data_IF_468745200952
#
_entry.id   IF_468745200952
#
_cell.length_a   1.000
_cell.length_b   1.000
_cell.length_c   1.000
_cell.angle_alpha   90.00
_cell.angle_beta   90.00
_cell.angle_gamma   90.00
#
_symmetry.space_group_name_H-M   'P 1'
#
loop_
_entity.id
_entity.type
_entity.pdbx_description
1 polymer ?
#
# COMPACT_ATOMS: atom_id res chain seq x y z
N UNK A 1 -30.39 23.12 -8.72
CA UNK A 1 -29.51 22.40 -9.77
C UNK A 1 -28.17 22.42 -8.54
N UNK A 2 -27.84 21.13 -8.21
CA UNK A 2 -26.13 21.07 -7.49
C UNK A 2 -25.68 19.46 -7.35
N UNK A 3 -25.36 19.18 -8.17
CA UNK A 3 -24.32 17.79 -8.30
C UNK A 3 -23.54 17.76 -6.97
N UNK A 4 -23.43 16.68 -6.26
CA UNK A 4 -23.19 16.15 -5.29
C UNK A 4 -21.52 15.12 -5.97
N UNK A 5 -20.59 14.78 -5.25
CA UNK A 5 -19.43 13.98 -5.86
C UNK A 5 -19.71 12.80 -6.02
N UNK A 6 -20.10 12.60 -7.08
CA UNK A 6 -20.23 11.16 -7.67
C UNK A 6 -18.65 10.61 -7.14
N UNK A 7 -18.38 9.32 -7.23
CA UNK A 7 -16.99 8.27 -7.11
C UNK A 7 -16.78 8.13 -8.13
N UNK A 8 -15.56 8.98 -9.26
CA UNK A 8 -14.83 8.91 -10.00
C UNK A 8 -13.56 8.22 -9.96
N UNK A 9 -13.60 6.86 -9.92
CA UNK A 9 -11.68 6.57 -10.22
C UNK A 9 -11.66 6.77 -11.81
N UNK A 10 -10.53 7.37 -11.79
CA UNK A 10 -9.79 8.12 -13.02
C UNK A 10 -8.52 7.91 -12.89
N UNK A 11 -7.74 7.17 -13.56
CA UNK A 11 -6.12 7.41 -14.25
C UNK A 11 -5.61 8.60 -14.74
N UNK A 12 -4.75 9.63 -14.14
CA UNK A 12 -3.96 10.10 -15.31
C UNK A 12 -2.36 10.51 -15.15
N UNK A 13 -1.94 10.39 -16.18
CA UNK A 13 -0.72 10.43 -16.97
C UNK A 13 0.32 12.27 -16.69
N UNK A 14 1.62 11.56 -16.09
CA UNK A 14 2.32 12.79 -16.13
C UNK A 14 2.48 13.99 -16.73
N UNK A 15 2.48 15.30 -16.66
CA UNK A 15 3.23 16.55 -17.26
C UNK A 15 3.94 17.05 -16.98
N UNK A 16 4.72 17.30 -16.74
CA UNK A 16 5.82 18.21 -15.51
C UNK A 16 6.05 19.50 -15.84
N UNK A 17 5.96 20.38 -14.17
CA UNK A 17 6.00 21.58 -14.59
C UNK A 17 7.20 22.43 -13.58
N UNK A 18 8.30 23.14 -13.80
CA UNK A 18 9.20 23.57 -13.19
C UNK A 18 8.58 23.88 -12.13
N UNK A 19 9.66 24.29 -10.81
CA UNK A 19 9.11 25.31 -9.71
C UNK A 19 10.08 26.76 -9.74
N UNK A 20 9.94 27.67 -9.45
CA UNK A 20 10.45 28.74 -8.83
C UNK A 20 11.00 29.17 -7.56
N UNK A 21 12.03 29.50 -7.04
CA UNK A 21 12.68 29.92 -5.75
C UNK A 21 11.95 30.51 -4.83
N UNK A 22 12.31 30.76 -3.60
CA UNK A 22 13.26 30.62 -2.62
C UNK A 22 13.02 30.70 -1.50
N UNK A 23 13.89 30.68 -0.88
CA UNK A 23 14.34 31.25 0.45
C UNK A 23 15.23 30.15 1.63
N UNK A 24 16.42 30.98 1.82
CA UNK A 24 17.31 31.09 2.95
C UNK A 24 16.80 29.59 3.94
N UNK A 25 18.37 28.67 3.82
CA UNK A 25 18.75 27.66 4.61
C UNK A 25 20.57 27.42 4.60
N UNK A 26 20.75 27.39 5.82
CA UNK A 26 22.28 27.14 5.46
C UNK A 26 23.39 26.19 5.33
N UNK A 27 24.24 27.06 4.50
CA UNK A 27 24.78 25.84 3.66
C UNK A 27 25.84 25.13 4.83
N UNK A 28 25.63 23.91 4.79
CA UNK A 28 26.72 22.78 4.95
C UNK A 28 27.29 22.51 4.18
N UNK A 29 28.70 23.12 3.56
CA UNK A 29 29.52 22.73 2.80
C UNK A 29 30.19 20.77 3.15
N UNK A 30 29.62 20.37 2.28
CA UNK A 30 30.33 19.06 2.04
C UNK A 30 31.35 18.97 1.14
N UNK A 31 32.56 18.99 1.43
CA UNK A 31 33.74 18.84 0.18
C UNK A 31 33.56 17.36 0.05
N UNK A 32 32.66 17.49 -1.34
CA UNK A 32 32.79 16.57 -2.11
C UNK A 32 34.38 16.65 -2.75
N UNK A 33 35.24 15.20 -2.57
CA UNK A 33 36.27 14.99 -3.42
C UNK A 33 36.01 14.92 -4.35
N UNK A 34 36.98 15.71 -5.63
CA UNK A 34 36.87 15.71 -7.03
C UNK A 34 37.05 14.40 -7.08
N UNK A 35 36.03 13.15 -7.14
CA UNK A 35 36.00 11.88 -7.78
C UNK A 35 36.20 12.23 -9.45
N UNK A 36 37.68 11.67 -9.72
CA UNK A 36 38.32 11.39 -10.82
C UNK A 36 37.10 10.65 -11.37
N UNK A 37 36.69 10.61 -12.72
CA UNK A 37 35.48 10.27 -13.26
C UNK A 37 36.01 9.02 -14.52
N UNK A 38 36.71 7.90 -12.92
CA UNK A 38 36.78 6.65 -13.53
C UNK A 38 35.93 6.10 -14.96
N UNK A 39 36.52 5.61 -16.09
CA UNK A 39 35.65 4.92 -17.12
C UNK A 39 34.49 3.98 -16.63
N UNK A 40 33.30 4.02 -16.03
CA UNK A 40 32.09 3.53 -15.85
C UNK A 40 32.20 2.33 -17.43
N UNK A 41 32.86 0.74 -16.99
CA UNK A 41 32.86 0.07 -17.64
C UNK A 41 31.73 -0.93 -17.43
N UNK A 42 30.83 -0.36 -18.03
CA UNK A 42 29.21 -0.83 -18.06
C UNK A 42 29.03 -2.80 -18.54
N UNK A 43 28.91 -3.27 -17.76
CA UNK A 43 28.81 -4.92 -17.45
C UNK A 43 27.90 -5.14 -18.42
N UNK A 44 26.48 -4.16 -18.85
CA UNK A 44 25.30 -4.73 -19.35
C UNK A 44 26.10 -4.64 -20.92
N UNK A 45 27.32 -3.84 -21.06
CA UNK A 45 27.78 -3.78 -22.71
C UNK A 45 28.51 -5.24 -23.18
N UNK A 46 28.52 -5.77 -22.17
CA UNK A 46 29.55 -7.33 -22.98
C UNK A 46 27.65 -8.19 -22.93
N UNK A 47 27.71 -8.27 -24.41
CA UNK A 47 26.91 -9.62 -24.78
C UNK A 47 27.87 -11.12 -24.27
N UNK A 48 27.40 -11.80 -24.02
CA UNK A 48 27.57 -13.24 -24.40
C UNK A 48 28.57 -13.76 -25.29
N UNK A 49 29.59 -14.57 -24.69
CA UNK A 49 30.55 -15.16 -25.75
C UNK A 49 29.44 -16.42 -26.52
N UNK A 50 29.74 -15.86 -27.87
CA UNK A 50 29.21 -17.00 -28.95
C UNK A 50 30.06 -18.20 -28.82
N UNK A 51 29.94 -19.66 -29.59
CA UNK A 51 30.46 -20.63 -29.55
C UNK A 51 31.99 -20.30 -31.01
N UNK A 52 31.48 -19.32 -31.94
CA UNK A 52 32.56 -18.81 -32.73
C UNK A 52 33.27 -17.72 -31.52
N UNK A 53 33.53 -16.97 -30.84
CA UNK A 53 34.22 -16.49 -30.30
C UNK A 53 35.68 -17.39 -29.11
N UNK A 54 34.45 -18.46 -28.92
CA UNK A 54 35.32 -19.32 -28.02
C UNK A 54 36.12 -19.86 -28.58
N UNK A 55 35.49 -20.85 -30.38
CA UNK A 55 36.50 -21.30 -31.22
C UNK A 55 37.68 -20.62 -31.73
N UNK A 56 37.56 -18.62 -31.54
CA UNK A 56 38.78 -18.44 -32.18
C UNK A 56 39.79 -18.24 -30.70
N UNK A 57 38.97 -17.54 -29.82
CA UNK A 57 39.75 -17.71 -28.34
C UNK A 57 40.49 -19.25 -28.70
N UNK A 58 40.16 -20.52 -28.86
CA UNK A 58 41.01 -21.58 -28.68
C UNK A 58 42.18 -21.94 -29.61
N UNK A 59 41.74 -21.13 -30.55
CA UNK A 59 43.21 -20.96 -32.08
C UNK A 59 43.94 -20.09 -31.43
N UNK A 60 43.72 -18.93 -30.89
CA UNK A 60 44.82 -18.18 -30.25
C UNK A 60 45.40 -19.07 -28.76
N UNK A 61 45.12 -19.52 -28.36
CA UNK A 61 45.30 -20.58 -27.22
C UNK A 61 46.89 -21.50 -27.88
N UNK A 62 46.41 -22.07 -28.97
CA UNK A 62 46.74 -23.53 -29.28
C UNK A 62 48.34 -22.80 -30.43
N UNK A 63 47.50 -21.66 -30.73
CA UNK A 63 48.70 -21.28 -31.72
C UNK A 63 49.63 -20.09 -30.53
N UNK A 64 49.52 -19.81 -29.79
CA UNK A 64 50.05 -18.53 -28.70
C UNK A 64 49.79 -17.02 -29.19
N UNK A 65 49.27 -16.96 -30.52
CA UNK A 65 48.57 -15.86 -31.12
C UNK A 65 47.91 -15.81 -32.25
N UNK A 66 46.96 -14.67 -32.58
CA UNK A 66 46.28 -14.95 -33.33
C UNK A 66 45.82 -13.79 -34.66
N UNK A 67 46.44 -14.52 -35.96
CA UNK A 67 46.00 -13.54 -36.63
C UNK A 67 44.87 -14.01 -37.15
N UNK A 68 44.33 -12.34 -37.19
CA UNK A 68 42.83 -13.05 -38.12
C UNK A 68 42.38 -13.23 -39.52
N UNK A 69 43.78 -13.42 -40.16
CA UNK A 69 43.49 -13.63 -41.75
C UNK A 69 43.53 -14.87 -42.14
N UNK A 70 44.61 -15.95 -41.10
CA UNK A 70 44.48 -16.99 -40.79
C UNK A 70 43.24 -17.82 -40.28
N UNK A 71 42.90 -16.96 -39.01
CA UNK A 71 41.83 -17.76 -38.67
C UNK A 71 40.35 -17.50 -39.52
N UNK A 72 40.07 -16.90 -40.58
CA UNK A 72 39.28 -17.41 -41.48
C UNK A 72 39.71 -18.55 -42.39
N UNK A 73 40.48 -18.36 -42.39
CA UNK A 73 41.02 -19.68 -43.44
C UNK A 73 40.81 -21.51 -42.32
N UNK A 74 41.08 -20.95 -41.10
CA UNK A 74 41.54 -22.29 -40.44
C UNK A 74 39.62 -22.25 -39.79
N UNK A 75 39.36 -21.67 -39.47
CA UNK A 75 38.05 -21.80 -39.11
C UNK A 75 37.14 -21.57 -40.19
N UNK A 76 36.73 -21.57 -40.96
CA UNK A 76 36.05 -21.59 -41.99
C UNK A 76 35.22 -20.48 -42.05
N UNK A 77 35.19 -19.74 -41.17
CA UNK A 77 34.50 -18.19 -40.81
C UNK A 77 34.45 -16.98 -41.86
N UNK A 78 33.45 -16.11 -41.57
CA UNK A 78 33.30 -15.15 -42.59
C UNK A 78 34.27 -14.18 -41.84
N UNK A 79 34.86 -13.24 -42.56
CA UNK A 79 35.98 -11.69 -42.25
C UNK A 79 35.76 -11.11 -41.03
N UNK A 80 33.88 -11.19 -41.63
CA UNK A 80 33.21 -10.22 -40.62
C UNK A 80 32.81 -10.36 -39.18
N UNK A 81 32.44 -11.84 -39.10
CA UNK A 81 32.70 -12.78 -38.02
C UNK A 81 34.01 -12.34 -37.20
N UNK A 82 34.77 -13.28 -37.80
CA UNK A 82 35.96 -12.77 -37.29
C UNK A 82 36.54 -11.27 -36.42
N UNK A 83 36.36 -10.24 -37.39
CA UNK A 83 36.71 -9.39 -36.85
C UNK A 83 35.53 -8.56 -36.03
N UNK A 84 34.65 -9.76 -35.97
CA UNK A 84 33.52 -8.87 -34.82
C UNK A 84 34.55 -9.88 -33.40
N UNK A 85 34.79 -10.85 -33.39
CA UNK A 85 35.14 -11.91 -32.93
C UNK A 85 36.52 -11.39 -31.75
N UNK A 86 36.96 -11.06 -33.02
CA UNK A 86 38.13 -10.53 -31.98
C UNK A 86 38.13 -9.01 -31.19
N UNK A 87 37.32 -8.00 -31.63
CA UNK A 87 36.82 -6.56 -31.51
C UNK A 87 36.11 -7.25 -29.97
N UNK A 88 35.37 -8.34 -30.03
CA UNK A 88 34.59 -8.62 -28.66
C UNK A 88 35.62 -9.34 -27.55
N UNK A 89 36.68 -10.27 -27.97
CA UNK A 89 37.11 -10.88 -27.11
C UNK A 89 38.28 -9.68 -26.51
N UNK A 90 38.67 -8.88 -27.23
CA UNK A 90 39.73 -7.34 -27.20
C UNK A 90 39.12 -6.81 -25.94
N UNK A 91 37.19 -6.20 -25.98
CA UNK A 91 37.21 -6.30 -25.09
C UNK A 91 36.43 -6.51 -23.56
N UNK A 92 36.79 -7.68 -23.95
CA UNK A 92 36.45 -8.44 -22.61
C UNK A 92 37.77 -9.03 -21.53
N UNK A 93 39.29 -8.49 -22.85
CA UNK A 93 40.58 -8.72 -22.27
C UNK A 93 41.38 -10.29 -22.27
N UNK A 94 40.65 -10.65 -23.33
CA UNK A 94 40.78 -11.96 -23.50
C UNK A 94 41.64 -12.06 -24.58
N UNK A 95 42.10 -11.02 -25.58
CA UNK A 95 42.87 -10.76 -26.53
C UNK A 95 43.50 -9.28 -26.45
N UNK A 96 44.70 -9.28 -26.53
CA UNK A 96 45.65 -8.15 -26.30
C UNK A 96 46.24 -7.59 -27.78
N UNK A 97 46.05 -6.91 -28.32
CA UNK A 97 47.23 -6.57 -29.27
C UNK A 97 48.08 -6.61 -29.47
N UNK A 98 49.28 -6.52 -29.99
CA UNK A 98 50.93 -6.89 -30.43
C UNK A 98 51.08 -5.40 -30.68
N UNK A 99 51.87 -4.61 -30.63
CA UNK A 99 52.66 -3.67 -31.70
C UNK A 99 52.55 -4.17 -33.29
N UNK A 100 52.23 -3.19 -33.62
CA UNK A 100 52.35 -3.69 -35.14
C UNK A 100 53.53 -3.61 -35.70
N UNK A 101 53.57 -4.60 -36.65
CA UNK A 101 54.79 -5.37 -37.23
C UNK A 101 54.86 -4.64 -38.50
N UNK A 102 56.22 -4.45 -38.78
CA UNK A 102 56.77 -3.52 -40.29
C UNK A 102 55.94 -4.29 -41.33
N UNK A 103 55.22 -5.80 -40.96
CA UNK A 103 53.79 -6.34 -42.16
C UNK A 103 52.42 -5.14 -42.38
N UNK A 104 52.68 -4.18 -41.36
CA UNK A 104 51.31 -3.37 -41.31
C UNK A 104 50.03 -4.85 -40.95
N UNK A 105 50.35 -6.07 -40.50
CA UNK A 105 49.37 -7.13 -39.64
C UNK A 105 48.94 -7.21 -38.57
N UNK A 106 47.50 -6.71 -37.74
CA UNK A 106 46.96 -6.22 -36.38
C UNK A 106 47.33 -7.88 -35.87
N UNK A 107 48.17 -8.26 -35.07
CA UNK A 107 48.02 -9.66 -34.49
C UNK A 107 47.73 -9.85 -32.64
N UNK A 108 46.93 -10.54 -32.41
CA UNK A 108 46.85 -10.83 -30.77
C UNK A 108 47.44 -11.78 -30.01
N UNK A 109 47.79 -11.75 -28.99
CA UNK A 109 48.11 -12.60 -28.23
C UNK A 109 46.83 -12.64 -26.85
N UNK A 110 46.50 -14.20 -26.46
CA UNK A 110 45.44 -14.50 -25.84
C UNK A 110 45.96 -14.23 -24.27
N UNK A 111 45.24 -13.97 -23.13
CA UNK A 111 44.97 -13.76 -22.21
C UNK A 111 44.53 -14.63 -21.49
N UNK A 112 45.24 -15.05 -20.06
CA UNK A 112 44.24 -15.69 -19.32
C UNK A 112 43.16 -15.84 -19.18
N UNK A 113 41.99 -16.08 -19.06
CA UNK A 113 40.47 -15.56 -18.43
C UNK A 113 40.70 -14.98 -16.70
N UNK A 114 41.14 -16.21 -16.56
CA UNK A 114 41.54 -15.39 -15.04
C UNK A 114 42.17 -14.12 -14.58
N UNK A 115 43.02 -13.84 -15.48
CA UNK A 115 43.90 -12.33 -15.37
C UNK A 115 42.77 -11.44 -16.13
N UNK A 116 41.94 -11.64 -17.25
CA UNK A 116 41.50 -11.15 -17.84
C UNK A 116 40.12 -10.39 -16.87
N UNK A 117 39.44 -11.37 -16.09
CA UNK A 117 38.55 -11.25 -15.17
C UNK A 117 39.05 -10.31 -13.74
N UNK A 118 40.04 -10.64 -13.67
CA UNK A 118 41.10 -9.81 -12.18
C UNK A 118 41.08 -8.44 -12.48
N UNK A 119 41.37 -8.09 -14.04
CA UNK A 119 41.41 -7.04 -14.72
C UNK A 119 40.36 -6.12 -14.96
N UNK A 120 38.80 -7.16 -15.12
CA UNK A 120 37.36 -6.63 -15.68
C UNK A 120 36.62 -5.97 -13.85
N UNK A 121 36.73 -7.36 -13.94
CA UNK A 121 35.69 -7.59 -12.73
C UNK A 121 35.94 -7.16 -11.25
N UNK A 122 36.95 -7.29 -10.67
CA UNK A 122 37.50 -7.09 -9.32
C UNK A 122 37.42 -5.30 -8.96
N UNK A 123 37.26 -4.57 -9.90
CA UNK A 123 37.58 -2.90 -9.91
C UNK A 123 36.02 -2.46 -9.60
N UNK A 124 35.40 -3.16 -10.30
CA UNK A 124 33.81 -3.07 -10.04
C UNK A 124 33.35 -3.49 -8.99
N UNK A 125 33.26 -4.84 -8.88
CA UNK A 125 33.17 -5.13 -7.20
C UNK A 125 33.45 -4.84 -6.28
N UNK A 126 35.12 -4.16 -6.27
CA UNK A 126 35.84 -2.91 -5.06
C UNK A 126 34.47 -2.01 -5.46
N UNK A 127 34.23 -1.14 -6.24
CA UNK A 127 32.99 0.14 -6.44
C UNK A 127 32.08 -0.20 -5.22
N UNK A 128 31.68 -1.47 -6.17
CA UNK A 128 30.02 -2.03 -5.53
C UNK A 128 30.57 -1.92 -3.61
N UNK A 129 31.43 -3.04 -3.18
CA UNK A 129 31.63 -3.00 -1.91
C UNK A 129 31.54 -1.42 -1.54
N UNK A 130 32.74 -0.74 -1.80
CA UNK A 130 32.62 0.79 -1.32
C UNK A 130 30.98 1.54 -1.62
N UNK A 131 30.44 1.91 -2.33
CA UNK A 131 28.91 2.50 -2.34
C UNK A 131 28.34 1.50 -1.30
N UNK A 132 27.93 0.09 -1.26
CA UNK A 132 27.03 -0.66 -0.31
C UNK A 132 28.27 -0.03 1.09
N UNK A 133 29.32 0.36 1.38
CA UNK A 133 29.93 0.24 2.83
C UNK A 133 29.52 2.02 2.83
N UNK A 134 29.56 2.59 2.20
CA UNK A 134 29.52 4.36 1.72
C UNK A 134 27.60 4.31 2.72
N UNK A 135 26.91 3.23 2.08
CA UNK A 135 25.21 3.53 1.97
C UNK A 135 25.21 2.63 3.60
N UNK A 136 25.78 1.68 4.29
CA UNK A 136 25.82 1.21 5.69
C UNK A 136 25.87 2.59 6.52
N UNK A 137 27.02 3.19 6.08
CA UNK A 137 27.77 4.01 7.11
C UNK A 137 26.61 5.72 7.20
N UNK A 138 26.23 5.67 5.63
CA UNK A 138 24.59 6.81 6.16
C UNK A 138 23.55 6.64 6.61
N UNK A 139 23.50 5.23 6.57
CA UNK A 139 22.29 4.64 7.21
C UNK A 139 22.49 4.14 8.80
N UNK A 140 24.01 4.08 9.20
CA UNK A 140 24.34 4.41 10.73
C UNK A 140 24.06 5.59 11.05
N UNK A 141 24.60 6.47 10.94
CA UNK A 141 24.99 8.17 10.98
C UNK A 141 23.15 8.44 10.98
N UNK A 142 22.26 8.24 10.26
CA UNK A 142 21.05 9.17 10.44
C UNK A 142 20.09 7.56 11.61
N UNK A 143 20.73 6.79 11.35
CA UNK A 143 20.03 5.67 13.01
C UNK A 143 20.27 6.37 14.72
N UNK A 144 21.63 7.26 14.40
CA UNK A 144 21.79 7.67 15.22
C UNK A 144 20.96 8.74 15.52
N UNK A 145 20.48 9.61 14.44
CA UNK A 145 19.48 10.84 14.60
C UNK A 145 18.09 10.32 14.81
N UNK A 146 17.99 9.22 14.48
CA UNK A 146 17.05 8.42 14.73
C UNK A 146 16.46 8.31 16.12
N UNK A 147 17.79 8.06 16.98
CA UNK A 147 17.84 7.89 18.43
C UNK A 147 17.51 9.59 18.90
N UNK A 148 18.06 10.39 18.64
CA UNK A 148 17.75 11.98 18.92
C UNK A 148 16.37 12.66 18.32
N UNK A 149 15.80 11.92 17.09
CA UNK A 149 14.61 12.29 16.61
C UNK A 149 13.34 11.86 17.57
N UNK A 150 13.73 10.15 18.21
CA UNK A 150 12.56 9.38 19.11
C UNK A 150 13.05 10.31 20.18
N UNK A 151 13.99 10.59 20.96
CA UNK A 151 13.93 11.42 22.40
C UNK A 151 13.39 12.61 22.23
N UNK A 152 13.39 13.67 21.22
CA UNK A 152 12.40 14.60 21.04
C UNK A 152 10.60 14.74 20.82
N UNK A 153 10.72 13.17 19.74
CA UNK A 153 9.13 12.65 19.49
C UNK A 153 8.58 12.39 20.74
N UNK A 154 9.23 11.81 21.73
CA UNK A 154 8.78 11.59 23.28
C UNK A 154 7.94 12.25 23.78
N UNK A 155 8.25 14.04 23.49
CA UNK A 155 7.60 14.76 24.02
C UNK A 155 6.69 15.75 22.70
N UNK A 156 6.82 15.03 21.84
CA UNK A 156 5.43 16.22 20.85
C UNK A 156 5.08 14.75 19.72
N UNK A 157 3.90 13.83 20.03
CA UNK A 157 3.44 12.97 19.05
C UNK A 157 3.99 11.83 18.38
N UNK A 158 4.90 10.85 19.19
CA UNK A 158 5.87 9.49 18.99
C UNK A 158 4.26 8.40 18.71
N UNK A 159 3.81 8.12 17.44
CA UNK A 159 2.91 7.44 17.23
C UNK A 159 1.30 7.74 16.74
N UNK A 160 1.31 9.16 15.76
CA UNK A 160 -0.10 9.63 14.79
C UNK A 160 1.23 10.17 13.76
N UNK A 161 1.01 8.81 12.57
CA UNK A 161 1.53 9.26 11.15
C UNK A 161 0.52 9.17 10.22
N UNK A 162 0.14 11.12 9.99
CA UNK A 162 -0.54 10.81 8.57
C UNK A 162 0.29 10.56 7.17
N UNK A 163 -1.00 9.71 6.48
CA UNK A 163 -0.36 8.78 5.34
C UNK A 163 -1.56 9.56 4.07
N UNK A 164 -1.31 10.19 3.10
CA UNK A 164 -2.36 10.84 2.35
C UNK A 164 -2.34 10.34 0.74
N UNK A 165 -1.25 8.87 0.76
CA UNK A 165 -1.54 8.26 -0.48
C UNK A 165 -1.93 7.16 -0.41
N UNK A 166 -3.34 6.74 -0.90
CA UNK A 166 -4.06 5.81 -1.05
C UNK A 166 -2.75 4.18 -1.10
N UNK A 167 -1.94 4.25 -2.13
CA UNK A 167 -1.01 3.12 -2.30
C UNK A 167 -0.58 2.78 -1.17
N UNK A 168 0.04 3.97 -0.40
CA UNK A 168 1.20 3.86 1.07
C UNK A 168 0.31 2.98 2.05
N UNK A 169 -1.10 3.64 1.88
CA UNK A 169 -2.57 3.22 3.21
C UNK A 169 -2.53 1.88 3.05
N UNK A 170 -2.48 1.16 1.59
CA UNK A 170 -2.61 -0.12 1.22
C UNK A 170 -1.92 -1.27 1.72
N UNK A 171 -0.64 -0.72 1.75
CA UNK A 171 0.84 -1.27 1.59
C UNK A 171 1.13 -1.37 3.13
N UNK A 172 0.88 -0.32 4.24
CA UNK A 172 1.17 -0.69 5.69
C UNK A 172 0.34 -1.25 5.88
N UNK A 173 -1.29 -2.01 5.45
CA UNK A 173 -2.49 -2.16 6.02
C UNK A 173 -2.01 -3.90 5.86
N UNK A 174 -1.74 -3.59 4.62
CA UNK A 174 -1.19 -5.30 4.22
C UNK A 174 -0.30 -5.81 5.01
N UNK A 175 0.93 -5.14 5.52
CA UNK A 175 2.40 -4.80 6.02
C UNK A 175 1.49 -5.39 7.39
N UNK A 176 0.34 -4.70 8.21
CA UNK A 176 0.63 -4.95 9.39
C UNK A 176 -0.51 -6.30 9.47
N UNK A 177 -1.27 -6.81 8.55
CA UNK A 177 -1.89 -7.82 8.24
C UNK A 177 -1.12 -9.02 7.90
N UNK A 178 0.17 -9.14 7.51
CA UNK A 178 1.01 -10.16 7.28
C UNK A 178 1.86 -10.00 8.85
N UNK A 179 1.88 -9.01 9.46
CA UNK A 179 2.38 -9.06 11.01
C UNK A 179 1.70 -9.69 11.95
N UNK A 180 0.32 -9.58 11.97
CA UNK A 180 -1.14 -9.77 12.94
C UNK A 180 -0.53 -11.19 13.52
N UNK A 181 -0.50 -11.16 14.76
CA UNK A 181 -0.60 -12.76 15.25
C UNK A 181 -1.71 -12.56 16.39
N UNK A 182 -2.26 -12.13 16.72
CA UNK A 182 -3.44 -12.26 18.10
C UNK A 182 -4.61 -11.83 17.46
N UNK A 183 -4.95 -10.65 16.84
CA UNK A 183 -6.12 -10.45 16.76
C UNK A 183 -6.06 -9.61 15.54
N UNK A 184 -7.59 -9.15 15.03
CA UNK A 184 -7.78 -8.30 13.98
C UNK A 184 -9.00 -7.31 14.37
N UNK A 185 -9.27 -6.37 14.45
CA UNK A 185 -10.65 -5.65 15.04
C UNK A 185 -10.77 -4.64 14.35
N UNK A 186 -11.86 -4.72 13.32
CA UNK A 186 -12.54 -3.98 12.03
C UNK A 186 -14.05 -3.32 12.38
N UNK A 187 -14.06 -1.77 12.27
CA UNK A 187 -15.22 -1.30 12.58
C UNK A 187 -15.54 -0.54 10.46
N UNK A 188 -16.49 -1.07 10.05
CA UNK A 188 -16.75 -0.84 8.43
C UNK A 188 -18.41 0.02 8.28
N UNK A 189 -17.72 1.28 8.75
CA UNK A 189 -19.54 2.00 8.10
C UNK A 189 -19.53 2.03 6.47
N UNK A 190 -20.87 2.68 6.18
CA UNK A 190 -21.28 3.13 5.36
C UNK A 190 -22.21 1.74 4.43
N UNK A 191 -22.71 0.85 5.42
CA UNK A 191 -23.81 -0.07 4.89
C UNK A 191 -22.76 -1.33 4.17
N UNK A 192 -23.69 -1.61 2.99
CA UNK A 192 -22.76 -2.50 1.76
C UNK A 192 -21.39 -2.08 1.12
N UNK A 193 -20.15 -3.04 0.76
CA UNK A 193 -18.86 -2.60 0.36
C UNK A 193 -19.15 -3.50 -0.99
N UNK A 194 -18.44 -2.66 -1.90
CA UNK A 194 -18.55 -3.33 -3.52
C UNK A 194 -17.97 -4.38 -3.19
N UNK A 195 -18.25 -5.25 -4.57
CA UNK A 195 -17.93 -7.03 -4.20
C UNK A 195 -16.59 -7.09 -4.42
N UNK A 196 -15.79 -6.44 -5.22
CA UNK A 196 -14.19 -6.42 -5.51
C UNK A 196 -13.26 -6.65 -3.83
N UNK A 197 -13.81 -5.54 -3.21
CA UNK A 197 -13.43 -4.78 -2.19
C UNK A 197 -13.69 -6.54 -1.34
N UNK A 198 -14.98 -6.97 -1.22
CA UNK A 198 -15.14 -7.79 -0.46
C UNK A 198 -14.44 -9.29 -0.51
N UNK A 199 -14.07 -9.33 -1.78
CA UNK A 199 -13.49 -10.50 -2.20
C UNK A 199 -11.75 -10.53 -1.71
N UNK A 200 -11.14 -9.21 -2.47
CA UNK A 200 -10.05 -8.50 -1.57
C UNK A 200 -9.97 -8.70 -0.08
N UNK A 201 -10.96 -8.41 0.89
CA UNK A 201 -10.77 -8.57 2.30
C UNK A 201 -11.10 -10.16 2.76
N UNK A 202 -11.69 -10.79 1.63
CA UNK A 202 -11.77 -12.77 2.64
C UNK A 202 -10.59 -13.18 2.03
N UNK A 203 -9.68 -12.78 1.20
CA UNK A 203 -8.72 -13.76 1.06
C UNK A 203 -7.51 -13.28 2.15
N UNK A 204 -7.66 -11.61 2.42
CA UNK A 204 -7.03 -11.39 3.72
C UNK A 204 -6.85 -12.23 4.47
N UNK A 205 -8.62 -11.98 5.36
CA UNK A 205 -9.09 -12.13 6.30
C UNK A 205 -8.75 -13.77 6.37
N UNK A 206 -9.24 -14.57 5.47
CA UNK A 206 -9.08 -16.02 5.74
C UNK A 206 -7.43 -16.38 5.97
N UNK A 207 -6.11 -15.63 5.48
CA UNK A 207 -4.93 -15.53 5.61
C UNK A 207 -4.76 -15.41 7.19
N UNK A 208 -4.90 -14.51 8.04
CA UNK A 208 -5.14 -13.84 9.12
C UNK A 208 -5.63 -15.02 10.10
N UNK A 209 -6.96 -15.31 9.59
CA UNK A 209 -7.96 -16.51 10.61
C UNK A 209 -6.92 -17.82 10.35
N UNK A 210 -6.38 -18.46 9.17
CA UNK A 210 -5.35 -19.32 9.24
C UNK A 210 -4.25 -19.68 10.07
N UNK A 211 -4.02 -18.39 10.51
CA UNK A 211 -2.55 -19.00 11.48
C UNK A 211 -3.08 -18.41 12.80
N UNK A 212 -4.52 -18.41 13.60
CA UNK A 212 -4.86 -18.56 14.49
C UNK A 212 -5.21 -17.27 14.67
N UNK A 213 -5.82 -16.14 14.08
CA UNK A 213 -5.65 -14.77 14.56
C UNK A 213 -7.14 -14.80 14.86
N UNK A 214 -7.78 -14.36 15.90
CA UNK A 214 -8.64 -13.47 16.03
C UNK A 214 -9.49 -12.39 15.50
N UNK A 215 -10.70 -13.03 15.05
CA UNK A 215 -11.27 -11.50 14.06
C UNK A 215 -12.70 -11.27 14.25
N UNK A 216 -13.10 -10.12 15.23
CA UNK A 216 -13.99 -9.11 14.97
C UNK A 216 -14.36 -8.36 14.11
N UNK A 217 -15.55 -8.18 13.54
CA UNK A 217 -15.93 -7.01 12.49
C UNK A 217 -17.11 -6.59 13.03
N UNK A 218 -17.63 -5.45 13.29
CA UNK A 218 -18.52 -4.27 13.36
C UNK A 218 -18.88 -4.12 11.74
N UNK A 219 -19.88 -4.31 11.97
CA UNK A 219 -21.34 -3.51 10.71
C UNK A 219 -22.09 -2.21 10.90
N UNK A 220 -22.45 -1.53 10.21
CA UNK A 220 -24.18 -1.18 10.22
C UNK A 220 -24.97 -2.79 10.06
N UNK A 221 -26.32 -2.18 10.58
CA UNK A 221 -27.65 -3.20 10.32
C UNK A 221 -28.14 -3.36 8.71
N UNK A 222 -27.67 -1.58 8.55
CA UNK A 222 -28.14 -1.75 6.95
C UNK A 222 -27.19 -2.52 6.26
N UNK A 223 -26.09 -3.51 6.43
CA UNK A 223 -25.56 -3.92 5.97
C UNK A 223 -26.07 -5.50 6.16
N UNK A 224 -26.51 -5.64 6.60
CA UNK A 224 -27.82 -6.85 7.01
C UNK A 224 -28.72 -7.15 5.43
N UNK A 225 -28.77 -6.17 4.88
CA UNK A 225 -29.68 -6.32 3.99
C UNK A 225 -28.69 -6.04 2.10
N UNK A 226 -27.26 -5.92 2.38
CA UNK A 226 -26.78 -5.92 0.74
C UNK A 226 -26.53 -7.08 0.93
N UNK A 227 -26.70 -7.72 -0.64
CA UNK A 227 -26.44 -9.01 -0.61
C UNK A 227 -24.95 -9.77 -0.83
N UNK A 228 -23.71 -9.04 -1.22
CA UNK A 228 -22.46 -9.70 -1.23
C UNK A 228 -21.94 -9.46 0.11
N UNK A 229 -22.43 -8.22 0.89
CA UNK A 229 -22.25 -8.38 2.15
C UNK A 229 -22.72 -9.35 3.03
N UNK A 230 -23.54 -9.93 3.05
CA UNK A 230 -24.26 -11.29 3.21
C UNK A 230 -23.52 -12.38 2.84
N UNK A 231 -22.83 -12.47 1.31
CA UNK A 231 -22.11 -13.60 1.33
C UNK A 231 -21.21 -13.58 1.58
N UNK A 232 -20.20 -12.36 1.66
CA UNK A 232 -18.84 -12.51 2.41
C UNK A 232 -19.25 -12.77 3.90
N UNK A 233 -20.49 -12.30 4.86
CA UNK A 233 -20.33 -12.97 6.19
C UNK A 233 -20.75 -14.28 6.42
N UNK A 234 -21.50 -14.76 5.78
CA UNK A 234 -21.63 -16.14 5.61
C UNK A 234 -20.24 -17.00 5.32
N UNK A 235 -19.38 -16.70 4.50
CA UNK A 235 -18.18 -17.25 4.04
C UNK A 235 -16.71 -16.96 5.37
N UNK A 236 -16.90 -15.69 5.80
CA UNK A 236 -15.96 -15.82 6.66
C UNK A 236 -16.47 -16.08 8.18
N UNK A 237 -17.57 -15.89 8.67
CA UNK A 237 -18.09 -16.64 9.86
C UNK A 237 -17.77 -18.13 10.17
N UNK A 238 -18.03 -18.91 8.76
CA UNK A 238 -17.87 -20.37 8.92
C UNK A 238 -16.34 -20.37 9.00
N UNK A 239 -15.56 -20.05 8.77
CA UNK A 239 -14.20 -19.76 9.05
C UNK A 239 -13.34 -19.66 10.33
N UNK A 240 -14.33 -18.70 11.09
CA UNK A 240 -13.91 -18.46 12.38
C UNK A 240 -14.24 -17.22 12.92
N UNK A 241 -14.53 -16.41 11.62
CA UNK A 241 -14.80 -15.02 12.07
C UNK A 241 -16.30 -14.72 13.36
N UNK A 242 -15.95 -13.68 13.69
CA UNK A 242 -16.76 -13.00 14.68
C UNK A 242 -17.30 -11.72 13.89
N UNK A 243 -18.64 -11.48 13.56
CA UNK A 243 -19.37 -10.55 12.84
C UNK A 243 -20.51 -10.03 13.98
N UNK A 244 -20.89 -8.62 14.42
CA UNK A 244 -21.83 -8.13 14.38
C UNK A 244 -21.98 -6.77 13.92
N UNK A 245 -23.85 -6.27 14.49
CA UNK A 245 -23.90 -5.49 14.24
C UNK A 245 -24.70 -4.45 14.85
N UNK A 246 -24.64 -2.81 14.80
CA UNK A 246 -25.26 -1.85 15.18
C UNK A 246 -26.15 -0.78 14.32
N UNK A 247 -27.23 -0.26 14.73
CA UNK A 247 -27.81 0.57 14.14
C UNK A 247 -27.36 2.35 13.73
N UNK A 248 -25.75 2.54 14.68
CA UNK A 248 -24.70 3.23 14.32
C UNK A 248 -23.26 2.95 14.69
N UNK A 249 -22.50 3.67 14.11
CA UNK A 249 -21.20 3.28 13.95
C UNK A 249 -20.15 4.66 14.54
N UNK A 250 -19.13 4.31 15.29
CA UNK A 250 -18.39 6.00 15.53
C UNK A 250 -16.96 6.10 14.78
N UNK A 251 -17.50 5.07 13.59
CA UNK A 251 -16.42 5.77 12.81
C UNK A 251 -15.50 4.49 11.52
N UNK A 252 -14.43 4.76 10.83
CA UNK A 252 -13.95 3.90 10.22
C UNK A 252 -13.18 3.50 11.53
N UNK A 253 -12.75 1.92 11.52
CA UNK A 253 -11.40 1.35 12.23
C UNK A 253 -10.90 0.23 11.92
N UNK A 254 -9.33 -0.07 11.56
CA UNK A 254 -8.48 -0.90 11.20
C UNK A 254 -7.53 -1.40 12.38
N UNK A 255 -8.06 -1.96 13.40
CA UNK A 255 -6.69 -2.25 14.34
C UNK A 255 -5.96 -4.01 14.41
N UNK A 256 -4.93 -4.31 14.87
CA UNK A 256 -4.33 -5.09 14.56
C UNK A 256 -3.28 -5.35 16.35
N UNK A 257 -3.64 -6.33 16.56
CA UNK A 257 -2.77 -6.73 17.97
C UNK A 257 -3.08 -5.80 19.11
N UNK A 258 -3.87 -4.52 19.18
CA UNK A 258 -4.08 -4.03 19.73
C UNK A 258 -2.71 -2.66 20.24
N UNK A 259 -1.70 -3.00 18.80
CA UNK A 259 -0.40 -2.28 19.04
C UNK A 259 -0.85 -0.99 18.02
N UNK A 260 -1.61 -1.31 16.63
CA UNK A 260 -1.47 -0.86 15.26
C UNK A 260 -3.21 -0.21 15.23
N UNK A 261 -3.35 1.20 15.04
CA UNK A 261 -4.87 1.42 14.83
C UNK A 261 -4.97 2.44 13.55
N UNK A 262 -5.57 2.13 12.21
CA UNK A 262 -5.72 2.57 11.23
C UNK A 262 -7.46 3.58 11.03
N UNK A 263 -7.15 4.74 10.78
CA UNK A 263 -8.40 5.31 11.14
C UNK A 263 -8.02 6.14 9.63
N UNK A 264 -9.34 6.64 9.33
CA UNK A 264 -9.99 7.74 7.52
C UNK A 264 -9.22 9.26 8.28
N UNK A 265 -8.73 9.96 7.57
CA UNK A 265 -8.35 11.25 7.46
C UNK A 265 -9.43 11.63 7.49
N UNK A 266 -9.43 13.14 8.43
CA UNK A 266 -11.01 13.70 8.66
C UNK A 266 -10.92 14.64 7.08
N UNK A 267 -9.97 14.72 6.22
CA UNK A 267 -10.40 15.99 5.13
C UNK A 267 -10.33 14.61 3.86
N UNK A 268 -9.39 13.76 4.28
CA UNK A 268 -9.74 12.94 2.53
C UNK A 268 -10.33 11.16 2.86
N UNK A 269 -11.13 10.49 2.32
CA UNK A 269 -11.45 9.30 2.89
C UNK A 269 -10.40 8.10 2.18
N UNK A 270 -9.04 8.52 1.15
CA UNK A 270 -8.53 8.01 0.87
C UNK A 270 -6.84 8.02 1.35
N UNK A 271 -6.77 8.85 2.62
CA UNK A 271 -6.06 9.40 2.99
C UNK A 271 -5.95 8.16 4.67
N UNK A 272 -4.86 8.02 5.20
CA UNK A 272 -5.38 7.14 6.59
C UNK A 272 -4.43 8.50 7.75
N UNK A 273 -4.83 7.57 8.99
CA UNK A 273 -3.49 8.00 9.93
C UNK A 273 -3.29 6.75 10.84
N UNK A 274 -2.19 6.24 11.05
CA UNK A 274 -1.49 4.94 11.60
C UNK A 274 -1.63 5.76 12.56
N UNK A 275 -1.95 4.77 13.57
CA UNK A 275 -1.82 5.18 15.18
C UNK A 275 -1.29 3.86 15.77
N UNK A 276 -0.09 4.33 16.57
CA UNK A 276 0.83 3.60 17.46
C UNK A 276 1.31 3.77 18.80
N UNK A 277 0.88 5.25 19.71
CA UNK A 277 0.69 5.39 20.45
C UNK A 277 -0.21 4.20 21.33
N UNK A 278 0.60 3.82 22.54
CA UNK A 278 -0.02 2.80 23.06
C UNK A 278 -1.18 2.98 24.02
N UNK A 279 -1.78 4.67 24.46
CA UNK A 279 -2.45 5.08 25.10
C UNK A 279 -3.69 5.25 24.15
N UNK A 280 -3.48 5.94 22.99
CA UNK A 280 -4.39 6.29 22.22
C UNK A 280 -4.90 4.72 21.45
N UNK A 281 -4.46 3.99 21.25
CA UNK A 281 -4.53 2.52 20.67
C UNK A 281 -5.55 1.89 21.62
N UNK A 282 -4.76 1.78 23.02
CA UNK A 282 -6.20 1.44 24.04
C UNK A 282 -7.00 1.85 24.33
N UNK A 283 -7.24 2.91 24.24
CA UNK A 283 -8.66 3.57 24.15
C UNK A 283 -9.47 3.68 22.89
N UNK A 284 -9.19 3.43 21.37
CA UNK A 284 -9.91 3.02 20.58
C UNK A 284 -9.94 1.61 20.91
N UNK A 285 -9.16 1.01 20.68
CA UNK A 285 -9.93 -0.32 20.98
C UNK A 285 -10.44 -0.63 22.40
N UNK A 286 -10.43 0.27 23.34
CA UNK A 286 -11.97 0.19 24.87
C UNK A 286 -13.22 0.34 24.09
N UNK A 287 -12.82 1.50 22.82
CA UNK A 287 -13.86 2.24 22.51
C UNK A 287 -15.01 0.99 21.49
N UNK A 288 -13.82 0.52 20.67
CA UNK A 288 -14.28 -0.75 20.04
C UNK A 288 -15.22 -1.69 20.73
N UNK A 289 -14.41 -2.27 21.88
CA UNK A 289 -14.70 -3.20 22.88
C UNK A 289 -16.34 -3.07 23.13
N UNK A 290 -16.31 -1.65 23.78
CA UNK A 290 -17.75 -1.26 24.24
C UNK A 290 -18.94 -1.30 23.11
N UNK A 291 -18.83 -0.97 22.11
CA UNK A 291 -19.41 -0.89 20.84
C UNK A 291 -19.97 -2.46 20.43
N UNK A 292 -18.55 -3.10 20.69
CA UNK A 292 -18.79 -4.97 20.45
C UNK A 292 -19.63 -5.48 21.46
N UNK A 293 -19.86 -5.19 22.50
CA UNK A 293 -20.46 -5.48 23.36
C UNK A 293 -22.12 -5.04 23.18
N UNK A 294 -22.16 -3.88 23.18
CA UNK A 294 -23.73 -4.08 23.13
C UNK A 294 -23.89 -4.37 21.72
N UNK A 295 -23.38 -4.29 20.39
CA UNK A 295 -23.65 -4.89 19.43
C UNK A 295 -24.31 -6.24 19.05
N UNK A 296 -25.32 -6.51 17.88
CA UNK A 296 -26.00 -7.97 18.41
C UNK A 296 -25.13 -8.75 17.01
N UNK A 297 -25.47 -10.20 17.47
CA UNK A 297 -24.62 -11.16 16.35
C UNK A 297 -25.37 -10.79 14.72
N UNK A 298 -24.39 -10.97 13.91
CA UNK A 298 -24.78 -10.64 12.50
C UNK A 298 -26.08 -11.85 12.32
N UNK A 299 -26.82 -11.18 11.88
CA UNK A 299 -28.12 -12.40 11.38
C UNK A 299 -28.86 -11.56 9.98
N UNK A 300 -28.66 -12.25 9.01
CA UNK A 300 -28.99 -12.28 7.66
C UNK A 300 -30.30 -11.66 7.92
N UNK A 301 -30.97 -10.19 6.66
CA UNK A 301 -32.65 -9.83 7.20
C UNK A 301 -33.43 -10.91 7.00
N UNK A 302 -33.04 -12.06 5.72
CA UNK A 302 -33.84 -13.14 5.77
C UNK A 302 -34.22 -14.17 6.91
N UNK A 303 -33.56 -14.19 7.76
CA UNK A 303 -33.25 -14.66 9.13
C UNK A 303 -33.85 -13.94 10.39
N UNK A 304 -34.12 -12.75 10.52
CA UNK A 304 -33.95 -11.92 11.88
C UNK A 304 -35.14 -11.90 11.65
N UNK A 305 -36.00 -12.44 13.42
CA UNK A 305 -36.94 -12.11 14.05
C UNK A 305 -37.70 -10.77 14.57
N UNK A 306 -36.95 -9.72 14.47
CA UNK A 306 -37.34 -8.37 14.67
C UNK A 306 -36.83 -7.83 13.34
N UNK A 307 -37.52 -7.34 12.46
CA UNK A 307 -37.16 -6.73 11.51
C UNK A 307 -36.09 -5.54 11.40
N UNK A 308 -34.95 -6.19 10.93
CA UNK A 308 -33.62 -4.72 11.13
C UNK A 308 -34.37 -3.58 10.00
N UNK A 309 -35.41 -3.59 9.26
CA UNK A 309 -36.06 -2.53 9.57
C UNK A 309 -36.69 -1.70 10.49
N UNK A 310 -37.25 -2.61 11.01
CA UNK A 310 -37.92 -1.54 12.51
C UNK A 310 -36.27 -1.16 13.61
N UNK A 311 -35.75 -2.26 13.88
CA UNK A 311 -34.78 -1.23 14.52
C UNK A 311 -33.99 0.25 13.73
N UNK A 312 -34.39 -0.12 11.97
CA UNK A 312 -33.60 1.01 11.18
C UNK A 312 -34.67 2.02 11.67
N UNK A 313 -36.30 2.02 11.62
CA UNK A 313 -37.15 2.74 11.84
C UNK A 313 -37.03 3.38 13.28
N UNK A 314 -37.05 2.72 14.31
CA UNK A 314 -36.73 3.02 15.61
C UNK A 314 -35.19 4.21 15.91
N UNK A 315 -34.93 3.63 15.11
CA UNK A 315 -33.13 4.23 15.19
C UNK A 315 -33.70 5.99 14.23
N UNK A 316 -34.41 6.11 13.18
CA UNK A 316 -34.64 7.25 12.37
C UNK A 316 -35.51 7.77 13.26
N UNK A 317 -36.63 7.36 13.93
CA UNK A 317 -37.77 7.81 15.16
C UNK A 317 -36.41 8.83 16.09
N UNK A 318 -35.73 8.21 17.03
CA UNK A 318 -34.82 8.93 17.81
C UNK A 318 -33.98 10.31 17.30
N UNK A 319 -33.54 9.84 16.02
CA UNK A 319 -32.63 11.06 15.12
C UNK A 319 -33.91 12.07 14.54
N UNK A 320 -34.73 11.56 14.52
CA UNK A 320 -35.82 12.98 14.41
C UNK A 320 -36.32 13.46 15.72
N UNK A 321 -36.88 12.94 16.66
CA UNK A 321 -36.87 13.30 17.48
C UNK A 321 -35.71 14.39 18.15
N UNK A 322 -34.13 14.29 17.69
CA UNK A 322 -33.39 15.35 18.14
C UNK A 322 -33.21 16.14 17.30
N UNK A 323 -34.06 16.21 15.96
CA UNK A 323 -34.30 17.18 15.09
C UNK A 323 -33.18 17.41 13.86
N UNK A 324 -32.56 15.95 13.86
CA UNK A 324 -31.72 16.04 12.27
C UNK A 324 -32.59 16.18 11.50
N UNK A 325 -31.75 16.55 10.15
CA UNK A 325 -32.03 16.58 8.89
C UNK A 325 -31.69 15.13 8.50
N UNK A 326 -32.56 15.12 7.29
CA UNK A 326 -32.63 13.42 6.41
C UNK A 326 -31.05 13.45 5.99
N UNK A 327 -30.57 14.26 5.62
CA UNK A 327 -29.01 13.92 5.30
C UNK A 327 -27.99 13.53 6.00
N UNK A 328 -28.15 13.88 7.69
CA UNK A 328 -27.02 13.86 8.79
C UNK A 328 -27.51 12.10 9.15
N UNK A 329 -29.30 11.77 9.21
CA UNK A 329 -29.87 10.37 9.70
C UNK A 329 -29.02 9.66 8.63
N UNK A 330 -29.23 9.78 7.46
CA UNK A 330 -28.66 8.65 6.22
C UNK A 330 -27.39 8.89 6.41
N UNK A 331 -26.25 9.65 6.22
CA UNK A 331 -25.00 9.53 7.13
C UNK A 331 -24.58 8.40 8.41
N UNK A 332 -25.05 9.02 9.25
CA UNK A 332 -25.15 8.37 10.55
C UNK A 332 -25.59 6.77 10.30
N UNK A 333 -26.63 6.23 9.85
CA UNK A 333 -26.95 5.09 9.82
C UNK A 333 -26.46 4.58 8.35
N UNK A 334 -25.72 5.03 7.43
CA UNK A 334 -24.56 4.43 6.85
C UNK A 334 -25.98 4.15 5.36
N UNK A 335 -26.64 4.64 5.20
CA UNK A 335 -27.88 4.25 4.15
C UNK A 335 -27.35 5.67 2.75
N UNK A 336 -27.71 5.34 1.68
CA UNK A 336 -28.49 6.69 0.77
C UNK A 336 -29.77 7.57 1.27
N UNK A 337 -29.44 8.87 0.78
CA UNK A 337 -30.07 10.34 1.29
C UNK A 337 -31.91 9.08 0.63
N UNK A 338 -32.04 8.92 -0.12
CA UNK A 338 -33.28 8.12 -1.40
C UNK A 338 -34.10 7.03 -0.21
N UNK A 339 -33.12 6.12 0.41
CA UNK A 339 -33.65 5.18 1.18
C UNK A 339 -34.00 5.77 2.31
N UNK A 340 -33.13 6.66 3.41
CA UNK A 340 -33.54 7.26 4.40
C UNK A 340 -34.91 8.42 4.29
N UNK A 341 -35.03 8.87 3.31
CA UNK A 341 -36.33 9.52 3.12
C UNK A 341 -37.36 8.26 2.80
N UNK A 342 -37.38 7.61 2.24
CA UNK A 342 -38.43 6.42 2.11
C UNK A 342 -38.61 5.86 3.55
N UNK A 343 -37.77 5.63 4.48
CA UNK A 343 -38.35 5.45 5.79
C UNK A 343 -39.18 5.80 6.33
N UNK A 344 -38.48 7.19 6.27
CA UNK A 344 -39.07 8.54 7.11
C UNK A 344 -40.55 8.70 6.47
N UNK A 345 -41.04 8.60 4.95
CA UNK A 345 -42.09 8.77 4.67
C UNK A 345 -43.22 7.57 4.98
N UNK A 346 -42.74 6.66 5.13
CA UNK A 346 -43.62 5.87 6.06
C UNK A 346 -43.40 5.31 7.60
N UNK A 347 -42.70 6.18 8.09
CA UNK A 347 -42.52 6.54 9.58
C UNK A 347 -43.69 7.66 9.79
N UNK A 348 -43.34 8.98 8.76
CA UNK A 348 -44.78 10.05 9.02
C UNK A 348 -45.94 9.39 8.74
N UNK A 349 -46.13 8.93 7.69
CA UNK A 349 -47.46 8.02 7.42
C UNK A 349 -48.39 6.92 9.30
N UNK A 350 -47.22 6.37 9.28
CA UNK A 350 -47.11 5.51 10.86
C UNK A 350 -47.83 6.40 11.84
N UNK A 351 -47.14 7.57 12.07
CA UNK A 351 -47.06 8.68 13.15
C UNK A 351 -48.30 9.86 12.80
N UNK A 352 -48.94 9.73 11.52
CA UNK A 352 -49.75 11.09 10.90
C UNK A 352 -49.25 12.10 11.38
N UNK A 353 -47.63 11.73 11.07
CA UNK A 353 -47.66 13.60 10.57
C UNK A 353 -47.87 14.15 9.34
N UNK A 354 -48.06 15.55 9.48
CA UNK A 354 -48.41 16.21 7.95
C UNK A 354 -46.66 16.73 7.90
N UNK A 355 -45.93 17.25 8.47
CA UNK A 355 -44.23 17.50 8.42
C UNK A 355 -43.55 16.94 8.81
N UNK A 356 -41.90 17.16 8.75
CA UNK A 356 -41.32 16.61 9.09
C UNK A 356 -40.77 16.59 10.74
N UNK A 357 -41.20 18.35 11.27
CA UNK A 357 -41.38 18.82 12.21
C UNK A 357 -41.81 18.34 13.33
N UNK A 358 -43.65 18.04 12.88
CA UNK A 358 -44.45 17.23 13.09
C UNK A 358 -44.38 15.65 14.22
N UNK A 359 -43.35 14.93 12.94
CA UNK A 359 -43.13 13.61 12.87
C UNK A 359 -41.99 13.48 13.78
N UNK A 360 -41.36 14.45 13.91
CA UNK A 360 -40.00 14.45 14.94
C UNK A 360 -40.47 15.03 16.36
N UNK A 361 -41.66 15.75 16.43
CA UNK A 361 -41.84 16.19 17.78
C UNK A 361 -42.91 14.78 18.30
N UNK A 362 -44.01 14.36 17.28
CA UNK A 362 -44.64 13.00 17.34
C UNK A 362 -43.35 11.93 18.10
N UNK A 363 -42.50 11.42 17.24
CA UNK A 363 -41.47 10.76 17.46
C UNK A 363 -40.82 10.73 19.32
N UNK A 364 -40.32 12.05 19.78
CA UNK A 364 -40.20 12.26 21.24
C UNK A 364 -41.26 11.51 22.06
N UNK A 365 -43.06 11.91 21.62
CA UNK A 365 -43.88 11.73 22.70
C UNK A 365 -43.82 9.92 22.28
N UNK A 366 -43.70 9.52 21.15
CA UNK A 366 -43.50 7.59 21.01
C UNK A 366 -42.15 7.53 21.87
N UNK A 367 -41.41 7.62 22.15
CA UNK A 367 -39.84 7.17 22.90
C UNK A 367 -40.08 7.51 24.56
N UNK A 368 -40.44 8.17 24.86
CA UNK A 368 -40.68 8.50 26.39
C UNK A 368 -40.05 9.79 26.55
N UNK A 369 -39.68 10.96 26.08
CA UNK A 369 -39.06 11.74 25.97
C UNK A 369 -40.01 13.22 26.26
N UNK A 370 -40.03 12.86 28.06
CA UNK A 370 -40.97 14.32 28.52
C UNK A 370 -40.55 15.23 28.33
N UNK A 371 -41.81 16.31 27.82
CA UNK A 371 -41.74 17.99 27.62
C UNK A 371 -40.69 18.68 28.61
N UNK A 372 -39.16 19.33 28.47
CA UNK A 372 -39.16 20.22 29.42
C UNK A 372 -39.57 22.03 29.41
N UNK A 373 -40.91 21.50 30.04
CA UNK A 373 -41.85 22.48 30.08
C UNK A 373 -42.25 24.14 29.02
N UNK A 374 -43.67 23.35 29.36
CA UNK A 374 -44.41 24.50 28.86
C UNK A 374 -45.53 24.64 30.00
N UNK A 375 -44.98 25.99 30.85
CA UNK A 375 -45.45 26.35 31.53
C UNK A 375 -46.01 27.99 31.62
#
# INVERSE_FOLDING_TARGET
MGAGPGYTGICVTTTTHRPTAGHGGTTLRLDMHDGHAEPETDLAEFDSLSEDDIRLFHLAVGRGQLDPRDAVEALGMDQELVGAAVRRLERMHLLRPLPAGTDGIARFVPVNPDVAAAGLVAPLESELRRRLADTQRVRGELALLGQVYAQSRARDHAGLDEVRELGTVIDLIADATARCREEALTCQPGGGRAPHLLEQAYTRDLTMIRRGVRMRTLYQHTARHHAPTQEYVERITQVGAEVRTTSELFGRMIAFDREVVFIPHQDDPDSAVVIRDPSTVGYLCTVFDQWWSQADHYTPARFSRSPAAGEIKEAIIRLLAEGLKDEVIARRLGMSLRTCRKHIAEIMEILGAESRFQAGYLARAAIGLEDPGVA
#
